data_IF_482770265828
#
_entry.id   IF_482770265828
#
_cell.length_a   1.000
_cell.length_b   1.000
_cell.length_c   1.000
_cell.angle_alpha   90.00
_cell.angle_beta   90.00
_cell.angle_gamma   90.00
#
_symmetry.space_group_name_H-M   'P 1'
#
loop_
_entity.id
_entity.type
_entity.pdbx_description
1 polymer ?
#
# COMPACT_ATOMS: atom_id res chain seq x y z
N UNK A 1 -11.46 -24.57 -10.74
CA UNK A 1 -10.22 -24.44 -10.83
C UNK A 1 -8.99 -23.90 -9.90
N UNK A 2 -8.70 -24.99 -9.16
CA UNK A 2 -7.45 -24.71 -8.24
C UNK A 2 -6.13 -24.49 -8.99
N UNK A 3 -6.10 -23.03 -9.52
CA UNK A 3 -4.39 -23.07 -10.06
C UNK A 3 -3.24 -23.85 -9.34
N UNK A 4 -2.72 -24.56 -9.61
CA UNK A 4 -1.52 -25.49 -8.93
C UNK A 4 -0.51 -24.56 -9.29
N UNK A 5 -0.21 -24.16 -7.43
CA UNK A 5 0.87 -23.61 -7.53
C UNK A 5 1.97 -23.79 -8.20
N UNK A 6 2.41 -23.45 -9.48
CA UNK A 6 3.59 -23.77 -10.21
C UNK A 6 5.14 -23.88 -9.24
N UNK A 7 5.42 -25.06 -8.72
CA UNK A 7 6.11 -25.37 -7.75
C UNK A 7 7.66 -24.66 -8.39
N UNK A 8 8.26 -23.52 -7.57
CA UNK A 8 9.09 -22.96 -7.82
C UNK A 8 10.50 -23.74 -8.36
N UNK A 9 10.93 -23.73 -9.31
CA UNK A 9 12.41 -24.52 -9.98
C UNK A 9 13.37 -23.76 -9.03
N UNK A 10 14.04 -24.33 -8.27
CA UNK A 10 15.45 -23.31 -8.04
C UNK A 10 16.26 -23.14 -8.73
N UNK A 11 16.74 -24.04 -9.96
CA UNK A 11 17.79 -24.05 -10.42
C UNK A 11 17.60 -22.72 -11.80
N UNK A 12 15.94 -23.31 -12.42
CA UNK A 12 15.41 -22.36 -13.07
C UNK A 12 15.10 -20.62 -12.79
N UNK A 13 14.94 -20.71 -11.35
CA UNK A 13 14.52 -19.51 -11.08
C UNK A 13 16.13 -18.68 -10.70
N UNK A 14 16.94 -19.52 -10.13
CA UNK A 14 18.39 -18.68 -10.18
C UNK A 14 18.86 -18.47 -11.40
N UNK A 15 18.72 -18.87 -12.71
CA UNK A 15 19.34 -18.91 -13.80
C UNK A 15 18.47 -17.65 -14.38
N UNK A 16 16.98 -17.43 -14.44
CA UNK A 16 16.47 -16.73 -14.65
C UNK A 16 16.66 -15.06 -13.89
N UNK A 17 16.89 -15.20 -12.86
CA UNK A 17 17.24 -14.26 -11.93
C UNK A 17 18.65 -13.78 -12.33
N UNK A 18 20.19 -14.30 -12.83
CA UNK A 18 21.24 -13.95 -13.18
C UNK A 18 20.93 -13.68 -14.31
N UNK A 19 20.21 -13.70 -15.37
CA UNK A 19 19.83 -13.28 -16.43
C UNK A 19 19.72 -12.09 -16.46
N UNK A 20 18.69 -11.47 -15.70
CA UNK A 20 18.05 -9.70 -15.18
C UNK A 20 19.19 -9.13 -14.86
N UNK A 21 20.18 -10.06 -14.02
CA UNK A 21 21.81 -9.08 -13.71
C UNK A 21 22.55 -9.07 -14.52
N UNK A 22 22.88 -9.78 -16.15
CA UNK A 22 23.30 -9.54 -17.19
C UNK A 22 22.76 -8.57 -18.04
N UNK A 23 21.27 -8.31 -18.20
CA UNK A 23 20.69 -7.94 -19.28
C UNK A 23 20.42 -6.30 -18.27
N UNK A 24 20.19 -5.73 -17.17
CA UNK A 24 20.00 -4.88 -16.34
C UNK A 24 21.07 -4.40 -15.65
N UNK A 25 21.49 -3.06 -16.27
CA UNK A 25 22.57 -2.44 -15.57
C UNK A 25 21.84 -1.86 -14.12
N UNK A 26 20.96 -1.61 -13.63
CA UNK A 26 20.32 -1.57 -12.44
C UNK A 26 20.41 -2.38 -10.58
N UNK A 27 21.30 -3.35 -11.30
CA UNK A 27 21.27 -4.41 -10.62
C UNK A 27 23.09 -4.20 -9.94
N UNK A 28 23.42 -3.59 -8.69
CA UNK A 28 24.79 -4.21 -8.33
C UNK A 28 25.30 -5.10 -7.77
N UNK A 29 26.41 -5.21 -7.10
CA UNK A 29 26.90 -6.39 -6.50
C UNK A 29 26.19 -6.79 -5.21
N UNK A 30 25.91 -5.79 -4.49
CA UNK A 30 25.13 -5.51 -3.50
C UNK A 30 23.83 -6.58 -3.49
N UNK A 31 23.48 -6.20 -3.94
CA UNK A 31 22.29 -6.90 -4.87
C UNK A 31 21.81 -7.95 -4.64
N UNK A 32 23.14 -8.38 -5.55
CA UNK A 32 22.87 -10.11 -5.94
C UNK A 32 23.32 -10.56 -4.79
N UNK A 33 24.12 -10.17 -4.10
CA UNK A 33 24.51 -10.85 -2.97
C UNK A 33 24.15 -11.22 -1.79
N UNK A 34 22.94 -10.11 -1.88
CA UNK A 34 21.77 -9.62 -0.30
C UNK A 34 20.44 -11.01 -1.47
N UNK A 35 19.95 -10.70 -2.63
CA UNK A 35 19.23 -11.94 -3.24
C UNK A 35 19.25 -13.16 -2.93
N UNK A 36 20.07 -13.17 -3.47
CA UNK A 36 20.95 -14.77 -3.40
C UNK A 36 20.56 -15.43 -2.32
N UNK A 37 21.15 -14.78 -0.50
CA UNK A 37 20.98 -14.90 0.26
C UNK A 37 19.49 -15.49 0.93
N UNK A 38 18.94 -14.22 0.66
CA UNK A 38 17.19 -14.40 0.38
C UNK A 38 16.76 -15.38 0.12
N UNK A 39 17.17 -16.03 -1.16
CA UNK A 39 16.83 -16.89 -1.87
C UNK A 39 17.19 -18.00 -1.51
N UNK A 40 18.28 -18.37 -1.47
CA UNK A 40 18.63 -19.57 -0.22
C UNK A 40 17.85 -19.74 0.73
N UNK A 41 17.48 -18.95 1.96
CA UNK A 41 16.85 -18.85 2.59
C UNK A 41 15.44 -18.97 2.52
N UNK A 42 14.90 -18.18 1.53
CA UNK A 42 13.58 -18.71 0.51
C UNK A 42 13.08 -20.57 0.65
N UNK A 43 14.65 -20.89 -0.44
CA UNK A 43 14.13 -22.49 -0.94
C UNK A 43 14.40 -23.21 0.60
N UNK A 44 15.26 -23.10 1.76
CA UNK A 44 15.09 -23.77 2.65
C UNK A 44 13.85 -23.78 3.77
N UNK A 45 12.93 -22.79 3.43
CA UNK A 45 11.28 -22.37 4.01
C UNK A 45 10.56 -23.11 2.27
N UNK A 46 11.15 -23.86 1.22
CA UNK A 46 10.55 -24.26 0.78
C UNK A 46 9.28 -23.57 -0.06
N UNK A 47 10.24 -22.32 -0.49
CA UNK A 47 9.41 -21.30 -1.25
C UNK A 47 8.33 -20.70 -0.57
N UNK A 48 7.92 -20.92 0.48
CA UNK A 48 6.63 -20.33 1.11
C UNK A 48 6.79 -18.64 1.73
N UNK A 49 6.20 -18.04 0.95
CA UNK A 49 5.61 -16.70 1.27
C UNK A 49 4.53 -16.45 2.27
N UNK A 50 4.66 -15.78 2.96
CA UNK A 50 5.97 -14.92 3.61
C UNK A 50 6.64 -15.77 4.48
N UNK A 51 8.06 -15.39 4.71
CA UNK A 51 9.40 -15.91 5.65
C UNK A 51 9.70 -15.07 6.42
N UNK A 52 10.33 -15.21 7.52
CA UNK A 52 10.89 -14.66 8.60
C UNK A 52 12.25 -14.66 8.81
N UNK A 53 13.44 -14.44 8.22
CA UNK A 53 14.27 -15.17 8.77
C UNK A 53 14.91 -13.55 9.62
N UNK A 54 15.97 -13.95 10.07
CA UNK A 54 16.70 -12.95 11.11
C UNK A 54 17.61 -12.06 10.23
N UNK A 55 17.66 -10.91 10.77
CA UNK A 55 18.52 -10.04 9.58
C UNK A 55 19.92 -10.56 9.95
N UNK A 56 20.52 -11.21 11.01
CA UNK A 56 22.19 -11.81 11.12
C UNK A 56 22.33 -12.33 10.25
N UNK A 57 21.21 -13.30 10.44
CA UNK A 57 21.47 -14.77 9.25
C UNK A 57 21.37 -14.25 7.86
N UNK A 58 20.32 -13.58 7.24
CA UNK A 58 20.95 -13.13 5.75
C UNK A 58 22.05 -11.77 6.12
N UNK A 59 22.36 -10.89 6.68
CA UNK A 59 23.75 -10.18 6.67
C UNK A 59 24.70 -11.32 6.43
N UNK A 60 24.66 -12.45 7.20
CA UNK A 60 26.01 -13.45 7.36
C UNK A 60 26.00 -14.09 5.56
N UNK A 61 24.92 -14.76 5.18
CA UNK A 61 24.97 -14.92 4.24
C UNK A 61 24.98 -14.23 3.23
N UNK A 62 25.00 -12.92 3.08
CA UNK A 62 25.41 -11.98 1.58
C UNK A 62 27.07 -11.64 2.08
N UNK A 63 27.21 -11.68 3.07
CA UNK A 63 28.82 -10.98 3.60
C UNK A 63 28.31 -9.92 3.98
N UNK A 64 27.40 -9.34 4.15
CA UNK A 64 27.17 -7.92 4.50
C UNK A 64 27.71 -7.66 6.12
N UNK A 65 28.24 -6.75 6.55
CA UNK A 65 28.37 -6.09 7.55
C UNK A 65 27.79 -4.86 8.63
N UNK A 66 27.34 -3.98 7.27
CA UNK A 66 27.26 -2.91 7.59
C UNK A 66 25.55 -2.91 7.46
N UNK A 67 24.60 -2.90 8.97
CA UNK A 67 23.43 -1.98 8.94
C UNK A 67 23.08 -1.17 8.00
N UNK A 68 23.73 -0.32 7.45
CA UNK A 68 23.36 0.95 6.38
C UNK A 68 23.09 0.12 4.89
N UNK A 69 24.24 -0.09 4.93
CA UNK A 69 24.41 -0.89 3.45
C UNK A 69 23.61 -2.13 3.47
N UNK A 70 23.29 -3.31 4.24
CA UNK A 70 21.99 -3.98 4.49
C UNK A 70 20.40 -3.58 4.28
N UNK A 71 20.14 -2.49 4.63
CA UNK A 71 19.05 -1.84 4.76
C UNK A 71 18.68 -0.97 3.39
N UNK A 72 20.38 -0.24 2.74
CA UNK A 72 20.12 0.26 1.71
C UNK A 72 19.40 -0.85 0.16
N UNK A 73 20.73 -1.64 0.76
CA UNK A 73 20.21 -2.60 -0.50
C UNK A 73 19.41 -3.26 -0.76
N UNK A 74 18.57 -3.55 0.58
CA UNK A 74 16.87 -4.00 0.78
C UNK A 74 15.63 -3.03 0.04
N UNK A 75 16.08 -1.68 0.49
CA UNK A 75 15.03 -0.82 -0.08
C UNK A 75 15.46 -0.84 -1.82
N UNK A 76 16.54 -0.79 -2.17
CA UNK A 76 16.90 -1.17 -3.86
C UNK A 76 16.22 -2.06 -4.38
N UNK A 77 16.54 -3.24 -3.33
CA UNK A 77 15.92 -4.57 -3.89
C UNK A 77 14.13 -4.75 -3.83
N UNK A 78 13.56 -4.21 -2.84
CA UNK A 78 12.25 -3.76 -2.87
C UNK A 78 12.00 -2.90 -4.24
N UNK A 79 12.03 -1.73 -4.44
CA UNK A 79 11.78 -0.32 -5.70
C UNK A 79 12.24 -1.22 -6.70
N UNK A 80 12.90 -2.65 -6.76
CA UNK A 80 13.20 -3.16 -7.80
C UNK A 80 12.10 -4.06 -8.36
N UNK A 81 10.83 -4.38 -6.99
CA UNK A 81 10.02 -5.40 -7.50
C UNK A 81 10.57 -6.73 -7.21
N UNK A 82 11.58 -7.23 -6.61
CA UNK A 82 12.13 -8.31 -7.00
C UNK A 82 12.08 -9.03 -5.22
N UNK A 83 11.45 -8.30 -4.70
CA UNK A 83 10.87 -8.97 -3.28
C UNK A 83 10.47 -7.84 -2.45
N UNK A 84 9.68 -8.59 -1.27
CA UNK A 84 8.77 -6.79 -0.45
C UNK A 84 9.30 -7.06 0.75
N UNK A 85 9.47 -6.06 1.40
CA UNK A 85 10.32 -6.34 2.55
C UNK A 85 9.03 -5.27 3.77
N UNK A 86 9.08 -6.15 4.58
CA UNK A 86 8.05 -5.43 5.63
C UNK A 86 8.34 -5.69 6.90
N UNK A 87 8.85 -4.56 7.39
CA UNK A 87 9.49 -4.35 8.87
C UNK A 87 8.51 -4.62 9.82
N UNK A 88 9.36 -5.21 11.06
CA UNK A 88 8.78 -4.94 12.05
C UNK A 88 9.08 -3.75 13.30
N UNK A 89 8.18 -3.36 14.05
CA UNK A 89 8.46 -1.63 14.84
C UNK A 89 8.67 -2.81 16.68
N UNK A 90 8.25 -4.23 16.66
CA UNK A 90 8.19 -4.83 18.22
C UNK A 90 9.24 -5.70 18.03
N UNK A 91 9.99 -5.69 19.15
CA UNK A 91 10.99 -6.27 19.87
C UNK A 91 9.99 -7.79 20.00
N UNK A 92 9.09 -7.92 19.64
CA UNK A 92 8.44 -9.40 20.20
C UNK A 92 7.58 -9.63 18.47
N UNK A 93 7.87 -8.87 17.18
CA UNK A 93 6.99 -8.88 16.27
C UNK A 93 8.46 -9.46 15.19
N UNK A 94 8.36 -10.60 14.34
CA UNK A 94 9.51 -11.01 13.08
C UNK A 94 9.06 -9.81 12.36
N UNK A 95 10.25 -9.56 11.05
CA UNK A 95 10.11 -8.90 9.68
C UNK A 95 9.42 -9.87 8.75
N UNK A 96 8.91 -9.47 7.95
CA UNK A 96 8.46 -10.79 7.02
C UNK A 96 9.06 -10.19 5.65
N UNK A 97 9.64 -11.16 4.90
CA UNK A 97 9.78 -11.45 3.15
C UNK A 97 9.33 -11.89 2.42
N UNK A 98 9.06 -11.21 1.15
CA UNK A 98 8.11 -12.23 0.16
C UNK A 98 9.22 -12.31 -1.08
N UNK A 99 9.42 -12.92 -1.98
CA UNK A 99 10.36 -12.66 -2.94
C UNK A 99 9.32 -13.18 -4.00
N UNK A 100 9.74 -12.39 -5.17
CA UNK A 100 8.77 -12.50 -6.05
C UNK A 100 8.91 -13.33 -7.33
N UNK A 101 8.11 -14.26 -8.02
CA UNK A 101 8.09 -15.42 -8.86
C UNK A 101 9.14 -15.07 -10.38
N UNK A 102 10.15 -15.56 -10.63
CA UNK A 102 10.85 -15.02 -12.05
C UNK A 102 10.35 -16.24 -12.78
N UNK A 103 9.69 -15.93 -14.25
CA UNK A 103 9.86 -17.08 -15.27
C UNK A 103 10.12 -16.56 -16.54
N UNK A 104 10.78 -17.28 -17.11
CA UNK A 104 11.13 -17.13 -18.47
C UNK A 104 10.24 -17.34 -19.63
N UNK A 105 10.01 -16.03 -20.19
CA UNK A 105 9.29 -16.14 -21.67
C UNK A 105 9.82 -16.13 -22.47
N UNK A 106 9.49 -16.04 -23.84
CA UNK A 106 10.73 -16.14 -25.25
C UNK A 106 11.15 -14.94 -25.45
N UNK A 107 10.09 -13.59 -25.16
CA UNK A 107 10.45 -12.12 -25.49
C UNK A 107 11.24 -11.79 -24.22
N UNK A 108 11.41 -12.34 -22.73
CA UNK A 108 11.80 -11.84 -21.81
C UNK A 108 11.28 -12.13 -20.52
N UNK A 109 11.39 -11.39 -19.01
CA UNK A 109 11.25 -12.19 -17.53
C UNK A 109 9.41 -11.96 -17.67
N UNK A 110 8.82 -12.73 -17.17
CA UNK A 110 7.53 -11.90 -16.43
C UNK A 110 8.35 -12.34 -14.20
N UNK A 111 7.78 -11.19 -14.20
CA UNK A 111 8.18 -11.31 -12.67
C UNK A 111 6.73 -11.21 -12.00
N UNK A 112 6.43 -12.10 -11.42
CA UNK A 112 5.07 -12.04 -10.21
C UNK A 112 5.20 -11.83 -8.70
N UNK A 113 4.63 -10.01 -8.76
CA UNK A 113 5.15 -9.76 -7.03
C UNK A 113 4.63 -10.38 -6.05
N UNK A 114 4.37 -10.76 -5.26
CA UNK A 114 4.20 -11.39 -3.89
C UNK A 114 4.22 -10.32 -2.69
N UNK A 115 2.82 -9.97 -2.36
CA UNK A 115 3.05 -8.99 -0.94
C UNK A 115 1.79 -9.23 -0.50
N UNK A 116 2.31 -8.95 0.80
CA UNK A 116 0.91 -8.94 2.31
C UNK A 116 0.25 -8.07 2.44
N UNK A 117 -1.57 -8.06 2.38
CA UNK A 117 -2.36 -6.99 2.72
C UNK A 117 -2.28 -6.47 3.96
N UNK A 118 -2.42 -5.27 4.54
CA UNK A 118 -2.81 -4.45 5.29
C UNK A 118 -1.23 -4.20 5.70
N UNK A 119 -0.10 -4.89 5.62
CA UNK A 119 1.00 -3.96 5.99
C UNK A 119 1.26 -2.47 5.46
N UNK A 120 1.30 -1.52 6.37
CA UNK A 120 1.18 -0.44 6.07
C UNK A 120 3.17 -0.10 5.37
N UNK A 121 2.69 0.20 3.92
CA UNK A 121 3.62 0.79 2.82
C UNK A 121 3.04 0.98 1.75
N UNK A 122 2.70 1.76 1.47
CA UNK A 122 2.05 2.36 0.39
C UNK A 122 2.17 3.59 0.58
N UNK A 123 2.93 4.64 0.28
CA UNK A 123 3.29 6.16 -0.41
C UNK A 123 2.45 7.28 0.84
N UNK A 124 3.05 7.52 1.48
CA UNK A 124 2.74 8.61 2.96
C UNK A 124 2.40 10.20 1.54
N UNK A 125 2.92 10.10 0.52
CA UNK A 125 2.91 11.31 -0.47
C UNK A 125 1.89 11.40 -1.32
N UNK A 126 0.76 10.62 -1.07
CA UNK A 126 -0.69 10.74 -2.05
C UNK A 126 -2.25 10.69 -1.10
N UNK A 127 -1.69 11.34 0.44
CA UNK A 127 -2.59 11.20 1.35
C UNK A 127 -2.76 12.89 1.44
N UNK A 128 -2.10 13.67 0.98
CA UNK A 128 -2.50 15.19 1.66
C UNK A 128 -3.18 15.77 0.52
N UNK A 129 -3.96 15.77 -0.58
CA UNK A 129 -4.59 15.61 -1.60
C UNK A 129 -5.96 14.95 -1.75
N UNK A 130 -6.93 14.98 -0.48
CA UNK A 130 -8.21 15.29 -1.03
C UNK A 130 -9.33 14.82 0.42
N UNK A 131 -9.15 16.47 1.03
CA UNK A 131 -10.05 16.07 2.14
C UNK A 131 -11.62 16.83 1.60
N UNK A 132 -12.34 16.21 1.66
CA UNK A 132 -13.84 17.79 1.77
C UNK A 132 -14.55 16.70 2.22
N UNK A 133 -15.36 16.78 3.49
CA UNK A 133 -16.41 15.92 3.52
C UNK A 133 -16.84 14.66 4.33
N UNK A 134 -16.63 15.08 5.55
CA UNK A 134 -17.09 14.00 6.50
C UNK A 134 -19.19 13.86 5.91
N UNK A 135 -19.68 12.78 5.87
CA UNK A 135 -21.21 12.31 5.76
C UNK A 135 -21.26 10.72 6.45
N UNK A 136 -21.73 10.57 7.76
CA UNK A 136 -21.84 9.43 8.49
C UNK A 136 -22.27 8.44 8.00
N UNK A 137 -21.44 7.05 8.17
CA UNK A 137 -21.58 6.03 8.02
C UNK A 137 -20.97 4.72 8.75
N UNK A 138 -21.84 4.34 10.07
CA UNK A 138 -21.45 3.50 10.88
C UNK A 138 -20.77 2.03 9.88
N UNK A 139 -19.72 1.76 11.08
CA UNK A 139 -18.94 0.43 10.40
C UNK A 139 -19.71 -0.34 10.23
N UNK A 140 -20.25 -0.80 9.31
CA UNK A 140 -20.95 -2.29 9.73
C UNK A 140 -19.63 -3.34 9.78
N UNK A 141 -20.12 -3.72 10.93
CA UNK A 141 -18.72 -4.90 11.26
C UNK A 141 -19.83 -5.90 10.50
N UNK A 142 -18.89 -6.35 9.38
CA UNK A 142 -18.46 -7.61 8.71
C UNK A 142 -18.01 -8.78 9.44
N UNK A 143 -18.96 -9.67 10.08
CA UNK A 143 -17.97 -10.60 10.98
C UNK A 143 -17.36 -11.55 10.15
N UNK A 144 -15.66 -10.94 10.49
CA UNK A 144 -14.83 -11.86 9.58
C UNK A 144 -14.42 -13.19 10.19
N UNK A 145 -15.24 -14.45 9.57
CA UNK A 145 -15.10 -15.41 9.89
C UNK A 145 -14.03 -16.22 10.67
N UNK A 146 -13.97 -16.89 11.77
CA UNK A 146 -12.78 -16.94 12.64
C UNK A 146 -11.36 -17.83 11.76
N UNK A 147 -12.32 -19.32 10.44
CA UNK A 147 -11.56 -19.22 9.97
C UNK A 147 -10.15 -18.73 8.61
N UNK A 148 -11.11 -17.04 8.90
CA UNK A 148 -10.68 -16.05 7.82
C UNK A 148 -9.21 -15.60 9.01
N UNK A 149 -9.29 -15.17 9.42
CA UNK A 149 -8.48 -15.36 11.17
C UNK A 149 -7.03 -15.84 11.02
N UNK A 150 -7.58 -16.98 11.21
CA UNK A 150 -6.22 -18.22 10.51
C UNK A 150 -5.67 -17.98 9.83
N UNK A 151 -5.49 -17.34 8.71
CA UNK A 151 -4.94 -17.45 7.70
C UNK A 151 -4.34 -16.18 7.09
N UNK A 152 -4.05 -15.08 8.69
CA UNK A 152 -3.56 -14.29 8.32
C UNK A 152 -2.26 -14.19 9.46
N UNK A 153 -1.42 -13.91 8.66
CA UNK A 153 -0.17 -13.51 9.36
C UNK A 153 0.37 -12.41 9.68
N UNK A 154 0.59 -12.85 11.55
CA UNK A 154 0.25 -11.54 12.89
C UNK A 154 -0.68 -11.37 13.15
N UNK A 155 -2.02 -11.97 12.34
CA UNK A 155 -3.22 -11.85 12.76
C UNK A 155 -3.82 -9.81 11.96
N UNK A 156 -2.81 -9.91 10.93
CA UNK A 156 -3.44 -8.66 9.72
C UNK A 156 -2.96 -8.85 8.43
N UNK A 157 -2.23 -9.75 8.05
CA UNK A 157 -2.47 -9.86 6.28
C UNK A 157 -2.31 -11.07 5.79
N UNK A 158 -2.97 -11.21 4.81
CA UNK A 158 -2.97 -12.40 3.72
C UNK A 158 -2.27 -12.22 2.53
N UNK A 159 -1.59 -13.21 2.06
CA UNK A 159 -0.58 -13.23 1.40
C UNK A 159 -1.46 -12.98 -0.37
N UNK A 160 -1.15 -11.99 -1.29
CA UNK A 160 -2.06 -11.71 -2.61
C UNK A 160 -0.89 -11.61 -3.93
N UNK A 161 -1.40 -11.70 -4.73
CA UNK A 161 -0.31 -11.16 -6.11
C UNK A 161 -0.89 -9.60 -5.92
N UNK A 162 0.23 -8.96 -5.64
CA UNK A 162 0.24 -8.03 -5.82
C UNK A 162 0.29 -6.75 -7.61
N UNK A 163 1.30 -7.39 -8.17
CA UNK A 163 0.99 -7.10 -9.63
C UNK A 163 2.29 -7.80 -10.50
N UNK A 164 2.00 -8.04 -11.69
CA UNK A 164 3.00 -8.76 -12.46
C UNK A 164 3.61 -7.83 -13.31
N UNK A 165 5.24 -7.91 -13.64
CA UNK A 165 5.88 -6.86 -14.55
C UNK A 165 6.99 -7.92 -15.54
N UNK A 166 6.98 -7.10 -16.35
CA UNK A 166 7.45 -7.58 -17.69
C UNK A 166 8.70 -6.90 -17.87
N UNK A 167 9.96 -7.71 -18.12
CA UNK A 167 11.38 -7.72 -18.03
C UNK A 167 11.52 -7.78 -18.99
N UNK A 168 11.92 -6.60 -20.40
CA UNK A 168 12.60 -7.18 -22.25
C UNK A 168 13.96 -7.56 -21.70
N UNK A 169 14.37 -8.22 -22.56
CA UNK A 169 16.08 -8.45 -22.55
C UNK A 169 16.67 -7.28 -22.95
N UNK A 170 15.55 -6.03 -23.26
CA UNK A 170 16.72 -4.40 -23.29
C UNK A 170 16.71 -3.99 -22.21
N UNK A 171 16.65 -4.47 -20.97
CA UNK A 171 16.24 -4.19 -19.64
C UNK A 171 15.51 -3.10 -19.14
N UNK A 172 14.05 -2.99 -20.31
CA UNK A 172 12.84 -2.13 -19.97
C UNK A 172 12.60 -3.01 -19.22
N UNK A 173 11.56 -2.04 -17.90
CA UNK A 173 10.42 -2.30 -17.32
C UNK A 173 9.14 -2.34 -17.64
N UNK A 174 7.91 -3.09 -18.45
CA UNK A 174 6.98 -2.60 -18.39
C UNK A 174 5.66 -3.38 -17.38
N UNK A 175 4.95 -2.66 -16.62
CA UNK A 175 4.00 -2.96 -15.78
C UNK A 175 2.99 -3.84 -16.58
N UNK A 176 2.34 -5.22 -16.80
CA UNK A 176 1.50 -5.86 -17.16
C UNK A 176 0.14 -5.01 -16.45
N UNK A 177 -0.59 -4.37 -17.38
CA UNK A 177 -1.93 -3.88 -16.92
C UNK A 177 -2.56 -5.13 -16.75
N UNK A 178 -3.44 -4.94 -15.46
CA UNK A 178 -4.39 -5.94 -15.19
C UNK A 178 -5.27 -5.63 -16.11
N UNK A 179 -5.87 -6.24 -16.94
CA UNK A 179 -6.96 -5.62 -17.80
C UNK A 179 -8.03 -5.63 -16.69
N UNK A 180 -8.21 -4.46 -17.10
CA UNK A 180 -9.57 -3.78 -16.15
C UNK A 180 -10.38 -4.54 -16.52
N UNK A 181 -11.14 -4.85 -15.75
CA UNK A 181 -12.97 -6.04 -15.58
C UNK A 181 -13.62 -5.33 -15.54
N UNK A 182 -13.59 -4.79 -16.68
CA UNK A 182 -15.37 -3.58 -17.00
C UNK A 182 -16.14 -3.79 -15.56
N UNK A 183 -16.14 -3.55 -15.02
CA UNK A 183 -17.11 -3.33 -13.92
C UNK A 183 -18.64 -2.17 -13.78
N UNK A 184 -19.40 -2.45 -15.07
CA UNK A 184 -20.38 -1.78 -15.67
C UNK A 184 -21.14 -0.92 -14.25
N UNK A 185 -20.86 -1.51 -12.94
CA UNK A 185 -21.50 -0.91 -11.60
C UNK A 185 -20.30 -0.29 -10.81
N UNK A 186 -19.34 0.17 -10.85
CA UNK A 186 -18.25 0.18 -10.28
C UNK A 186 -17.39 1.17 -10.88
N UNK A 187 -17.28 1.62 -12.54
CA UNK A 187 -16.45 2.04 -13.37
C UNK A 187 -16.56 3.67 -13.11
N UNK A 188 -16.02 4.79 -12.62
CA UNK A 188 -16.18 5.86 -12.30
C UNK A 188 -16.25 6.79 -13.56
N UNK A 189 -15.89 6.08 -14.99
CA UNK A 189 -15.92 6.33 -16.20
C UNK A 189 -17.39 6.33 -16.61
N UNK A 190 -18.21 5.19 -16.12
CA UNK A 190 -19.04 5.34 -15.96
C UNK A 190 -20.23 5.50 -15.17
N UNK A 191 -19.64 5.90 -13.74
CA UNK A 191 -20.90 6.38 -13.02
C UNK A 191 -21.54 7.51 -13.85
N UNK A 192 -22.29 7.05 -14.02
CA UNK A 192 -23.44 8.08 -14.95
C UNK A 192 -23.76 9.23 -13.62
N UNK A 193 -23.26 10.30 -14.08
CA UNK A 193 -23.34 11.67 -13.10
C UNK A 193 -24.87 11.31 -13.17
N UNK A 194 -25.72 11.11 -11.55
CA UNK A 194 -26.91 10.90 -11.23
C UNK A 194 -27.43 12.11 -12.14
N UNK A 195 -28.23 11.85 -13.04
CA UNK A 195 -28.82 13.52 -13.90
C UNK A 195 -29.80 13.91 -12.20
N UNK A 196 -29.25 15.01 -11.58
CA UNK A 196 -30.03 15.75 -10.98
C UNK A 196 -30.97 16.60 -11.47
N UNK A 197 -31.41 16.06 -12.50
CA UNK A 197 -32.60 16.35 -13.47
C UNK A 197 -34.21 15.09 -13.16
N UNK A 198 -34.09 14.81 -12.23
CA UNK A 198 -35.06 14.10 -11.36
C UNK A 198 -35.46 14.68 -10.00
N UNK A 199 -35.21 16.06 -9.91
CA UNK A 199 -36.44 16.93 -8.86
C UNK A 199 -37.33 17.50 -10.32
N UNK A 200 -38.40 16.44 -9.82
CA UNK A 200 -39.99 16.87 -9.99
C UNK A 200 -40.45 18.58 -9.57
N UNK A 201 -40.85 19.12 -10.91
CA UNK A 201 -41.12 20.23 -10.83
C UNK A 201 -41.94 20.70 -8.69
N UNK A 202 -42.74 20.23 -8.86
CA UNK A 202 -43.33 20.26 -8.06
C UNK A 202 -43.22 20.20 -6.18
N UNK A 203 -41.56 20.53 -6.15
CA UNK A 203 -41.08 20.77 -4.88
C UNK A 203 -40.99 22.16 -4.67
N UNK A 204 -41.46 23.20 -5.65
CA UNK A 204 -41.40 24.29 -5.13
C UNK A 204 -43.39 24.90 -4.62
N UNK A 205 -42.95 24.27 -3.69
CA UNK A 205 -43.70 24.86 -2.36
C UNK A 205 -43.14 26.27 -1.76
N UNK A 206 -43.43 27.15 -2.51
CA UNK A 206 -42.80 28.61 -2.31
C UNK A 206 -44.01 29.06 -0.80
N UNK A 207 -44.42 28.73 0.02
CA UNK A 207 -45.52 29.17 0.60
C UNK A 207 -45.06 28.15 2.30
N UNK A 208 -43.89 28.87 3.03
CA UNK A 208 -43.85 28.69 4.72
C UNK A 208 -42.56 28.55 4.95
N UNK A 209 -41.87 29.59 4.79
CA UNK A 209 -41.21 29.83 5.84
C UNK A 209 -40.37 31.41 5.57
N UNK A 210 -41.85 32.63 6.08
CA UNK A 210 -41.43 33.73 6.66
C UNK A 210 -41.76 34.10 8.22
N UNK A 211 -40.37 33.00 8.65
CA UNK A 211 -39.85 34.05 9.78
C UNK A 211 -38.88 35.28 9.48
N UNK A 212 -39.48 36.47 10.03
CA UNK A 212 -39.18 37.61 9.96
C UNK A 212 -37.16 37.41 11.11
N UNK A 213 -36.28 37.28 10.76
CA UNK A 213 -35.01 37.34 10.93
C UNK A 213 -34.46 38.95 11.37
N UNK A 214 -35.42 39.63 11.85
CA UNK A 214 -34.47 40.87 11.71
C UNK A 214 -32.93 40.89 12.18
N UNK A 215 -32.42 41.73 11.54
CA UNK A 215 -30.61 41.62 12.61
C UNK A 215 -30.57 42.27 13.67
N UNK A 216 -30.95 41.25 14.53
CA UNK A 216 -30.82 41.84 15.94
C UNK A 216 -29.19 41.13 16.44
N UNK A 217 -28.49 42.77 16.13
CA UNK A 217 -27.05 42.35 16.33
C UNK A 217 -26.69 43.05 18.29
N UNK A 218 -27.72 41.94 19.56
CA UNK A 218 -26.87 41.72 20.42
C UNK A 218 -25.27 40.96 20.68
N UNK A 219 -24.92 42.45 20.08
CA UNK A 219 -23.39 42.53 21.61
C UNK A 219 -24.31 42.66 22.85
N UNK A 220 -23.99 41.81 24.22
CA UNK A 220 -24.26 42.10 25.32
C UNK A 220 -23.26 43.24 25.90
N UNK A 221 -23.20 44.64 25.20
CA UNK A 221 -22.37 45.60 26.12
C UNK A 221 -23.26 46.73 26.44
N UNK A 222 -23.47 47.23 27.53
CA UNK A 222 -24.55 48.19 27.32
C UNK A 222 -23.29 49.94 26.52
N UNK A 223 -23.74 50.44 25.59
CA UNK A 223 -22.83 51.75 25.71
C UNK A 223 -22.76 52.86 26.57
N UNK A 224 -21.71 53.21 26.87
CA UNK A 224 -21.57 54.23 27.51
C UNK A 224 -20.07 53.93 29.14
N UNK A 225 -19.22 53.16 28.41
CA UNK A 225 -18.17 52.77 29.45
C UNK A 225 -16.99 53.20 28.54
N UNK A 226 -15.87 54.60 28.75
CA UNK A 226 -14.91 54.39 28.61
C UNK A 226 -13.37 53.28 28.52
N UNK A 227 -12.97 53.01 27.66
CA UNK A 227 -11.95 51.57 27.79
C UNK A 227 -10.82 51.77 28.63
N UNK A 228 -9.91 51.38 29.62
CA UNK A 228 -9.03 52.10 29.87
C UNK A 228 -8.06 51.25 29.23
N UNK A 229 -7.08 51.96 28.89
CA UNK A 229 -5.92 51.23 27.65
C UNK A 229 -4.65 50.49 28.34
N UNK A 230 -4.93 50.26 29.89
CA UNK A 230 -4.12 50.20 30.48
C UNK A 230 -4.16 48.85 31.14
N UNK A 231 -5.39 48.11 31.02
CA UNK A 231 -6.16 47.44 31.62
C UNK A 231 -5.88 45.64 30.95
N UNK A 232 -5.01 44.93 31.56
CA UNK A 232 -4.71 43.93 30.79
C UNK A 232 -5.74 42.37 31.54
N UNK A 233 -6.37 42.09 30.12
CA UNK A 233 -7.19 41.05 30.37
C UNK A 233 -7.34 40.03 30.36
N UNK A 234 -6.04 39.66 30.42
CA UNK A 234 -5.28 38.01 30.33
C UNK A 234 -5.94 36.83 31.32
N UNK A 235 -5.96 37.76 32.27
CA UNK A 235 -6.47 36.65 33.22
C UNK A 235 -8.22 36.32 33.10
N UNK A 236 -8.47 35.30 32.90
CA UNK A 236 -9.87 34.54 33.25
C UNK A 236 -9.98 34.66 34.61
N UNK A 237 -11.33 34.82 34.34
CA UNK A 237 -12.31 35.25 35.98
C UNK A 237 -12.56 33.46 36.65
#
# INVERSE_FOLDING_TARGET
MSKSINQVNYIRHLENFLSIVNYGDFIHFGHVALYVSLFRIWNINYFANPFSPSRGEIMSHAGIKSKDAFYRNLKELDALDLIRYYPSKSRYEHSYYCISTIEHLESGFRVDVWGLTHHNSLNKTIQSKIDFQTSAVEPQNKEVDINTKAKLFNGKGSLILEKSIFIDYSGHQKELRKNSTFNPLTDPRYASQIDNRISSPSNNSNHANHQNSQSGRSGLRPPGVQIDPDADYSVPL
#
